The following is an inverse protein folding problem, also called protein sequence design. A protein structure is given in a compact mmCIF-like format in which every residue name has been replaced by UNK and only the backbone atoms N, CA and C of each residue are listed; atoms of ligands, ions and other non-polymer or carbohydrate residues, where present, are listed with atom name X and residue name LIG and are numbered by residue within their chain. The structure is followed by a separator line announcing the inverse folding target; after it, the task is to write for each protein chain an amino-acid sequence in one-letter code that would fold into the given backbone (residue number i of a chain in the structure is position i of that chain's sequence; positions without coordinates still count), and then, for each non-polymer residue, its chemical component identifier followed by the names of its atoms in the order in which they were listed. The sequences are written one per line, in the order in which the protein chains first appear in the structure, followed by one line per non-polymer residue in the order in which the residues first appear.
data_IF_195503382430
#
_entry.id   IF_195503382430
#
_cell.length_a   1.000
_cell.length_b   1.000
_cell.length_c   1.000
_cell.angle_alpha   90.00
_cell.angle_beta   90.00
_cell.angle_gamma   90.00
#
_symmetry.space_group_name_H-M   'P 1'
#
loop_
_entity.id
_entity.type
_entity.pdbx_description
1 polymer ?
#
# COMPACT_ATOMS: atom_id res chain seq x y z
N UNK A 1 -9.49 43.98 -16.58
CA UNK A 1 -10.56 42.94 -16.22
C UNK A 1 -11.42 42.79 -17.57
N UNK A 2 -11.30 41.47 -17.29
CA UNK A 2 -12.04 40.48 -18.24
C UNK A 2 -13.10 39.65 -17.07
N UNK A 3 -14.57 39.72 -17.61
CA UNK A 3 -15.55 39.12 -17.50
C UNK A 3 -15.15 37.47 -18.18
N UNK A 4 -15.41 35.94 -17.42
CA UNK A 4 -14.85 34.80 -17.56
C UNK A 4 -16.57 35.15 -17.96
N UNK A 5 -17.17 34.43 -19.22
CA UNK A 5 -18.40 34.03 -18.88
C UNK A 5 -18.20 32.89 -20.45
N UNK A 6 -18.44 31.39 -20.23
CA UNK A 6 -18.44 30.54 -20.96
C UNK A 6 -18.89 29.67 -20.82
N UNK A 7 -20.19 29.26 -21.70
CA UNK A 7 -21.05 28.62 -22.08
C UNK A 7 -21.30 27.35 -21.26
N UNK A 8 -22.46 27.06 -20.69
CA UNK A 8 -23.26 26.14 -20.35
C UNK A 8 -23.10 25.20 -21.66
N UNK A 9 -22.99 23.31 -21.70
CA UNK A 9 -23.25 22.30 -22.21
C UNK A 9 -24.03 21.52 -21.17
N UNK A 10 -25.68 21.92 -21.55
CA UNK A 10 -26.33 20.73 -21.10
C UNK A 10 -26.64 19.33 -22.39
N UNK A 11 -25.77 18.47 -21.64
CA UNK A 11 -25.41 17.14 -21.95
C UNK A 11 -26.34 15.66 -21.23
N UNK A 12 -26.41 14.83 -21.52
CA UNK A 12 -27.66 14.02 -21.02
C UNK A 12 -27.12 12.53 -21.12
N UNK A 13 -26.99 12.24 -19.64
CA UNK A 13 -26.28 10.81 -19.36
C UNK A 13 -25.07 10.65 -19.68
N UNK A 14 -24.26 10.91 -19.80
CA UNK A 14 -22.94 10.21 -19.54
C UNK A 14 -22.72 10.61 -18.25
N UNK A 15 -23.22 8.99 -17.71
CA UNK A 15 -22.50 8.53 -16.36
C UNK A 15 -20.78 8.62 -16.98
N UNK A 16 -20.08 9.53 -16.28
CA UNK A 16 -18.71 9.28 -15.58
C UNK A 16 -18.52 7.97 -15.03
N UNK A 17 -18.02 6.74 -15.59
CA UNK A 17 -17.31 5.81 -14.81
C UNK A 17 -15.94 6.67 -14.08
N UNK A 18 -15.71 7.08 -13.41
CA UNK A 18 -14.88 6.95 -12.33
C UNK A 18 -14.11 5.48 -11.96
N UNK A 19 -13.47 5.45 -13.11
CA UNK A 19 -12.63 3.89 -12.67
C UNK A 19 -12.17 4.80 -11.73
N UNK A 20 -12.09 4.81 -10.77
CA UNK A 20 -11.09 4.96 -9.56
C UNK A 20 -10.33 3.41 -9.33
N UNK A 21 -8.93 4.31 -10.06
CA UNK A 21 -8.09 3.31 -9.89
C UNK A 21 -7.70 2.59 -8.22
N UNK A 22 -8.52 1.43 -8.11
CA UNK A 22 -8.25 1.10 -6.93
C UNK A 22 -7.28 0.75 -6.29
N UNK A 23 -6.58 0.65 -6.94
CA UNK A 23 -5.14 0.32 -6.63
C UNK A 23 -4.21 1.47 -5.93
N UNK A 24 -4.64 2.50 -6.54
CA UNK A 24 -4.17 3.83 -5.93
C UNK A 24 -4.73 4.37 -5.01
N UNK A 25 -6.01 4.11 -4.84
CA UNK A 25 -6.65 4.43 -3.42
C UNK A 25 -6.62 3.62 -2.32
N UNK A 26 -6.68 2.23 -2.68
CA UNK A 26 -6.63 1.29 -1.17
C UNK A 26 -5.05 0.61 -1.03
N UNK A 27 -4.36 0.43 -2.20
CA UNK A 27 -2.90 0.50 -1.08
C UNK A 27 -2.18 1.29 -0.34
N UNK A 28 -2.57 2.56 -0.99
CA UNK A 28 -1.98 3.75 0.57
C UNK A 28 -2.27 3.72 1.71
N UNK A 29 -4.06 3.04 1.44
CA UNK A 29 -4.59 3.03 3.22
C UNK A 29 -3.94 1.89 3.54
N UNK A 30 -3.98 0.53 2.79
CA UNK A 30 -3.70 -0.55 3.50
C UNK A 30 -2.47 -0.62 4.16
N UNK A 31 -1.14 0.20 3.74
CA UNK A 31 0.04 0.21 4.01
C UNK A 31 -0.12 1.59 4.75
N UNK A 32 -0.93 2.47 5.16
CA UNK A 32 -1.22 3.77 6.40
C UNK A 32 -1.88 2.68 7.64
N UNK A 33 -2.72 1.47 7.14
CA UNK A 33 -2.83 1.10 8.20
C UNK A 33 -2.08 0.10 9.02
N UNK A 34 -1.61 -0.69 8.27
CA UNK A 34 0.11 -1.35 9.12
C UNK A 34 0.63 -0.69 9.30
N UNK A 35 1.31 0.63 8.89
CA UNK A 35 2.20 1.82 9.39
C UNK A 35 1.68 2.65 10.77
N UNK A 36 0.46 2.75 10.70
CA UNK A 36 -0.20 3.09 12.18
C UNK A 36 0.19 2.49 13.06
N UNK A 37 0.83 2.71 14.24
CA UNK A 37 1.71 1.66 15.01
C UNK A 37 0.55 0.95 16.40
N UNK A 38 -0.57 0.61 15.53
CA UNK A 38 -1.34 0.20 16.61
C UNK A 38 -2.56 -0.98 15.78
N UNK A 39 -2.39 -1.37 14.05
CA UNK A 39 -2.96 -2.44 13.45
C UNK A 39 -2.00 -3.42 13.62
N UNK A 40 -1.71 -4.26 15.00
CA UNK A 40 -1.80 -5.37 15.35
C UNK A 40 -3.44 -6.16 15.49
N UNK A 41 -3.60 -5.66 14.19
CA UNK A 41 -4.83 -6.90 13.61
C UNK A 41 -4.94 -7.87 13.47
N UNK A 42 -5.48 -8.48 14.90
CA UNK A 42 -5.89 -10.38 15.17
C UNK A 42 -6.97 -10.67 13.96
N UNK A 43 -6.18 -11.25 12.84
CA UNK A 43 -7.27 -11.77 11.77
C UNK A 43 -6.85 -13.29 12.69
N UNK A 44 -8.14 -13.74 13.52
CA UNK A 44 -7.88 -15.26 13.96
C UNK A 44 -6.64 -15.80 14.39
N UNK A 45 -6.16 -15.51 15.68
CA UNK A 45 -5.00 -15.61 15.69
C UNK A 45 -3.65 -15.21 15.12
N UNK A 46 -3.51 -14.76 13.67
CA UNK A 46 -2.45 -14.50 13.18
C UNK A 46 -2.20 -13.36 13.34
N UNK A 47 -0.63 -12.72 13.98
CA UNK A 47 -0.53 -11.14 13.96
C UNK A 47 -0.25 -10.15 12.52
N UNK A 48 -0.65 -9.72 12.45
CA UNK A 48 -0.17 -8.69 10.98
C UNK A 48 0.60 -7.85 11.88
N UNK A 49 2.31 -6.97 11.17
CA UNK A 49 2.68 -6.35 11.53
C UNK A 49 3.96 -6.01 10.49
N UNK A 50 3.97 -4.66 10.75
CA UNK A 50 5.25 -4.25 9.97
C UNK A 50 6.40 -4.53 10.40
N UNK A 51 6.22 -5.62 11.55
CA UNK A 51 7.72 -6.45 12.36
C UNK A 51 8.61 -7.30 10.88
N UNK A 52 7.22 -7.97 10.61
CA UNK A 52 8.06 -8.88 9.26
C UNK A 52 8.37 -8.57 8.63
N UNK A 53 8.20 -7.50 7.89
CA UNK A 53 8.79 -6.55 6.61
C UNK A 53 9.94 -5.67 7.20
N UNK A 54 10.24 -5.30 8.46
CA UNK A 54 11.80 -5.01 8.97
C UNK A 54 12.51 -6.05 9.16
N UNK A 55 12.05 -7.35 9.48
CA UNK A 55 12.71 -8.44 9.50
C UNK A 55 13.07 -8.87 8.25
N UNK A 56 12.13 -8.99 6.84
CA UNK A 56 12.62 -9.29 5.72
C UNK A 56 13.68 -8.39 5.37
N UNK A 57 13.86 -7.08 5.27
CA UNK A 57 14.62 -6.09 5.12
C UNK A 57 16.51 -6.29 5.85
N UNK A 58 16.37 -6.96 7.29
CA UNK A 58 17.45 -6.99 7.59
C UNK A 58 18.03 -8.57 7.93
N UNK A 59 17.14 -9.28 7.02
CA UNK A 59 17.48 -10.92 7.25
C UNK A 59 17.85 -11.08 5.36
N UNK A 60 17.57 -10.56 4.52
CA UNK A 60 17.70 -10.90 2.77
C UNK A 60 17.94 -9.58 2.74
N UNK A 61 19.21 -9.94 1.22
CA UNK A 61 19.30 -9.02 0.51
C UNK A 61 18.58 -8.04 -0.39
N UNK A 62 18.10 -6.72 -0.16
CA UNK A 62 17.49 -5.64 -1.14
C UNK A 62 17.27 -6.35 -2.17
N UNK A 63 18.13 -6.86 -3.14
CA UNK A 63 18.24 -7.78 -4.80
C UNK A 63 16.62 -8.80 -4.79
N UNK A 64 16.64 -9.41 -3.77
CA UNK A 64 15.63 -10.19 -3.59
C UNK A 64 14.40 -9.93 -3.34
N UNK A 65 14.22 -8.82 -3.01
CA UNK A 65 12.74 -8.16 -1.97
C UNK A 65 12.24 -6.97 -2.57
N UNK A 66 13.05 -6.18 -3.15
CA UNK A 66 13.46 -4.82 -3.68
C UNK A 66 13.27 -3.42 -2.84
N UNK A 67 12.81 -4.06 -1.27
CA UNK A 67 12.54 -3.20 -0.15
C UNK A 67 13.81 -2.50 0.48
N UNK A 68 13.82 -1.11 0.75
CA UNK A 68 14.24 -0.07 1.85
C UNK A 68 13.64 0.20 2.72
N UNK A 69 14.37 0.14 3.99
CA UNK A 69 14.13 0.82 5.40
C UNK A 69 13.11 2.30 5.17
N UNK A 70 13.11 3.04 4.18
CA UNK A 70 12.18 4.40 4.04
C UNK A 70 11.37 3.78 3.17
N UNK A 71 11.03 2.89 2.59
CA UNK A 71 9.46 2.38 1.60
C UNK A 71 8.50 2.12 3.46
N UNK A 72 9.33 1.54 4.24
CA UNK A 72 8.36 1.20 5.32
C UNK A 72 8.11 2.79 6.39
N UNK A 73 8.82 3.73 6.46
CA UNK A 73 8.90 4.88 6.77
C UNK A 73 7.57 5.22 7.19
N UNK A 74 6.31 5.73 8.44
CA UNK A 74 5.22 5.82 8.47
C UNK A 74 5.10 7.73 7.94
N UNK A 75 6.30 8.33 7.74
CA UNK A 75 6.20 9.80 7.55
C UNK A 75 6.09 9.90 6.37
N UNK A 76 5.94 8.88 5.39
CA UNK A 76 5.90 9.10 4.14
C UNK A 76 4.42 8.20 3.44
N UNK A 77 3.47 9.04 3.98
CA UNK A 77 1.95 8.82 3.87
C UNK A 77 1.50 8.10 2.51
N UNK A 78 2.27 9.27 1.20
CA UNK A 78 1.53 9.22 -0.24
C UNK A 78 2.61 8.58 -1.10
N UNK A 79 3.86 8.05 -0.69
CA UNK A 79 4.24 7.39 -1.29
C UNK A 79 3.69 6.13 -1.88
N UNK A 80 3.18 6.39 -2.82
CA UNK A 80 2.45 5.50 -4.01
C UNK A 80 3.82 4.08 -3.98
N UNK A 81 5.01 4.88 -4.56
CA UNK A 81 5.89 3.49 -5.12
C UNK A 81 6.43 2.79 -4.09
N UNK A 82 6.42 3.26 -2.99
CA UNK A 82 6.99 2.10 -1.69
C UNK A 82 5.45 1.26 -1.66
N UNK A 83 4.30 1.70 -1.46
CA UNK A 83 3.21 0.96 -1.55
C UNK A 83 3.44 -0.31 -2.56
N UNK A 84 3.32 -0.15 -3.66
CA UNK A 84 3.50 -1.19 -4.94
C UNK A 84 4.63 -2.12 -4.73
N UNK A 85 5.68 -1.44 -4.04
CA UNK A 85 7.33 -2.56 -3.98
C UNK A 85 7.02 -3.63 -3.06
N UNK A 86 5.92 -2.95 -1.25
CA UNK A 86 5.74 -3.67 -0.20
C UNK A 86 4.59 -4.58 -0.94
N UNK A 87 3.85 -4.42 -1.95
CA UNK A 87 2.61 -5.55 -2.49
C UNK A 87 3.24 -6.51 -3.68
N UNK A 88 4.18 -6.23 -3.77
CA UNK A 88 5.04 -6.72 -5.07
C UNK A 88 5.43 -8.13 -4.65
N UNK A 89 5.65 -9.22 -5.70
CA UNK A 89 5.88 -10.65 -5.48
C UNK A 89 7.25 -10.76 -5.01
N UNK A 90 7.89 -10.09 -5.11
CA UNK A 90 9.49 -10.52 -4.28
C UNK A 90 9.54 -10.61 -3.23
N UNK A 91 8.89 -9.15 -2.81
CA UNK A 91 8.27 -8.99 -0.92
C UNK A 91 7.46 -9.91 -0.69
N UNK A 92 6.66 -10.27 -1.13
CA UNK A 92 5.26 -11.29 -0.34
C UNK A 92 6.24 -12.74 -0.85
N UNK A 93 6.85 -13.11 -1.90
CA UNK A 93 7.47 -14.24 -1.53
C UNK A 93 8.83 -14.37 -0.78
N UNK A 94 9.43 -12.74 0.08
CA UNK A 94 10.23 -13.43 0.66
C UNK A 94 9.79 -13.28 2.38
N UNK A 95 8.85 -12.84 2.68
CA UNK A 95 7.80 -12.93 3.66
C UNK A 95 7.68 -14.69 3.84
N UNK A 96 7.39 -15.62 2.90
CA UNK A 96 7.58 -17.09 3.12
C UNK A 96 8.77 -17.26 4.05
N UNK A 97 9.53 -16.51 3.99
CA UNK A 97 10.86 -17.33 4.82
C UNK A 97 10.89 -16.55 6.36
N UNK A 98 9.89 -15.74 7.33
CA UNK A 98 9.50 -15.12 7.85
C UNK A 98 8.73 -16.14 8.93
N UNK A 99 8.95 -16.34 9.60
CA UNK A 99 7.65 -16.94 10.48
C UNK A 99 6.73 -16.16 11.28
N UNK A 100 5.55 -16.40 11.08
CA UNK A 100 4.55 -15.69 11.61
C UNK A 100 3.89 -15.08 10.77
N UNK A 101 4.43 -14.76 9.49
CA UNK A 101 4.39 -13.76 8.45
C UNK A 101 3.23 -13.99 7.66
N UNK A 102 2.98 -15.24 7.49
CA UNK A 102 1.40 -15.64 6.71
C UNK A 102 0.27 -14.54 6.79
N UNK A 103 -0.25 -14.05 8.24
CA UNK A 103 -1.59 -12.92 7.73
C UNK A 103 -0.70 -11.49 7.35
N UNK A 104 0.46 -11.39 7.42
CA UNK A 104 0.90 -10.34 6.85
C UNK A 104 0.89 -10.01 5.44
N UNK A 105 1.18 -10.96 4.85
CA UNK A 105 1.13 -11.60 3.25
C UNK A 105 -0.19 -11.97 2.84
N UNK A 106 -1.26 -12.26 3.50
CA UNK A 106 -2.29 -12.47 2.59
C UNK A 106 -2.97 -11.43 2.69
N UNK A 107 -2.98 -10.18 3.81
CA UNK A 107 -3.05 -8.48 4.06
C UNK A 107 -2.70 -7.85 2.95
N UNK A 108 -1.44 -7.93 2.74
CA UNK A 108 -0.78 -6.93 1.48
C UNK A 108 -1.05 -7.76 0.13
#
# INVERSE_FOLDING_TARGET
MRPFMGFFADMPNQQIYLRDDAFRVDTPKLRNRLLSSMATMLSDDALISIDHLVQLIESSSKLNHNLVKSDILPKDRQNYSSCEKISDEAALGGLISIANSRATRIYL
#
